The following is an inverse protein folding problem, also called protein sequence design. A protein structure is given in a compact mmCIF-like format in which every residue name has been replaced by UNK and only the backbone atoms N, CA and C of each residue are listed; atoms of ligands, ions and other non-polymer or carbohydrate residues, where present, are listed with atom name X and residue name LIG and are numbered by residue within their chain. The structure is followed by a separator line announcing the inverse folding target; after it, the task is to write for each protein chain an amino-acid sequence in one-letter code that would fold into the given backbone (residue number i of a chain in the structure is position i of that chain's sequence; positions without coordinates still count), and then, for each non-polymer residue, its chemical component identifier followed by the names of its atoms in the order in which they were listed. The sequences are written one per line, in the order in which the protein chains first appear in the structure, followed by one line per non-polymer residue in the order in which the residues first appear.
data_IF_210100270225
#
_entry.id   IF_210100270225
#
_cell.length_a   1.000
_cell.length_b   1.000
_cell.length_c   1.000
_cell.angle_alpha   90.00
_cell.angle_beta   90.00
_cell.angle_gamma   90.00
#
_symmetry.space_group_name_H-M   'P 1'
#
loop_
_entity.id
_entity.type
_entity.pdbx_description
1 polymer ?
#
# COMPACT_ATOMS: atom_id res chain seq x y z
N UNK A 1 -20.88 -11.38 33.27
CA UNK A 1 -19.86 -12.52 31.84
C UNK A 1 -19.59 -11.70 31.04
N UNK A 2 -18.50 -12.19 30.48
CA UNK A 2 -17.83 -12.08 29.25
C UNK A 2 -18.84 -11.97 28.23
N UNK A 3 -19.36 -10.95 27.55
CA UNK A 3 -20.52 -11.18 26.19
C UNK A 3 -19.87 -11.72 25.14
N UNK A 4 -18.35 -11.06 24.76
CA UNK A 4 -17.73 -11.25 23.52
C UNK A 4 -16.36 -11.84 23.81
N UNK A 5 -15.37 -12.73 22.92
CA UNK A 5 -14.52 -13.09 23.07
C UNK A 5 -13.64 -12.25 22.21
N UNK A 6 -12.56 -11.57 22.36
CA UNK A 6 -11.70 -10.75 21.16
C UNK A 6 -10.04 -11.38 21.01
N UNK A 7 -10.04 -11.74 19.89
CA UNK A 7 -8.88 -12.30 19.71
C UNK A 7 -8.17 -11.46 17.97
N UNK A 8 -6.58 -10.77 18.58
CA UNK A 8 -6.00 -11.35 19.89
C UNK A 8 -6.81 -10.34 20.89
N UNK A 9 -6.02 -11.11 22.22
CA UNK A 9 -6.83 -10.68 23.45
C UNK A 9 -6.18 -9.32 24.04
N UNK A 10 -5.09 -9.46 23.83
CA UNK A 10 -4.70 -7.81 24.71
C UNK A 10 -3.54 -7.21 23.59
N UNK A 11 -2.92 -7.62 22.77
CA UNK A 11 -1.85 -6.89 22.14
C UNK A 11 -2.43 -7.19 20.41
N UNK A 12 -2.53 -6.29 19.79
CA UNK A 12 -2.90 -5.81 18.02
C UNK A 12 -1.25 -5.55 18.07
N UNK A 13 -0.45 -6.16 17.02
CA UNK A 13 1.16 -6.28 16.33
C UNK A 13 0.89 -5.55 15.25
N UNK A 14 1.50 -4.82 14.91
CA UNK A 14 1.67 -4.17 13.84
C UNK A 14 2.94 -4.38 12.60
N UNK A 15 3.29 -4.45 11.87
CA UNK A 15 5.14 -4.63 11.33
C UNK A 15 5.28 -2.94 11.05
N UNK A 16 6.39 -2.51 11.41
CA UNK A 16 6.77 -1.12 10.91
C UNK A 16 7.53 -1.31 9.80
N UNK A 17 6.41 -0.53 8.85
CA UNK A 17 6.79 -0.16 7.44
C UNK A 17 6.46 0.96 7.16
N UNK A 18 7.24 1.68 6.85
CA UNK A 18 7.38 3.37 6.46
C UNK A 18 6.71 3.32 5.33
N UNK A 19 5.87 4.62 5.25
CA UNK A 19 4.97 5.21 4.38
C UNK A 19 4.10 4.44 3.47
N UNK A 20 3.71 3.05 4.06
CA UNK A 20 2.65 2.56 3.57
C UNK A 20 1.34 2.18 4.65
N UNK A 21 0.46 1.68 4.15
CA UNK A 21 -0.62 1.43 5.30
C UNK A 21 -0.50 -0.27 5.56
N UNK A 22 -0.53 -0.65 7.06
CA UNK A 22 -0.67 -2.12 7.23
C UNK A 22 -2.00 -2.26 7.82
N UNK A 23 -2.95 -3.58 7.73
CA UNK A 23 -4.21 -4.28 8.10
C UNK A 23 -3.58 -5.08 9.31
N UNK A 24 -4.53 -4.90 9.87
CA UNK A 24 -4.11 -6.18 10.93
C UNK A 24 -6.11 -6.45 11.08
N UNK A 25 -5.91 -7.72 11.24
CA UNK A 25 -7.45 -8.18 11.84
C UNK A 25 -7.98 -8.20 13.29
N UNK A 26 -8.76 -7.68 14.24
CA UNK A 26 -9.19 -8.35 15.27
C UNK A 26 -10.69 -9.09 15.09
N UNK A 27 -10.67 -10.56 15.99
CA UNK A 27 -12.03 -11.08 15.69
C UNK A 27 -12.95 -10.55 16.97
N UNK A 28 -14.53 -10.90 16.94
CA UNK A 28 -15.07 -10.45 17.90
C UNK A 28 -15.90 -12.14 17.79
N UNK A 29 -15.98 -12.49 18.76
CA UNK A 29 -16.61 -13.99 18.95
C UNK A 29 -17.80 -13.59 20.11
N UNK A 30 -18.86 -13.65 19.58
CA UNK A 30 -20.23 -13.55 20.46
C UNK A 30 -20.33 -14.73 21.28
N UNK A 31 -20.38 -15.17 22.43
CA UNK A 31 -19.94 -16.15 23.33
C UNK A 31 -21.25 -16.23 24.30
N UNK A 32 -22.38 -15.23 24.26
CA UNK A 32 -23.87 -14.84 24.90
C UNK A 32 -24.88 -15.54 23.91
N UNK A 33 -25.92 -15.44 24.72
CA UNK A 33 -27.28 -16.75 24.26
C UNK A 33 -28.25 -15.00 23.44
N UNK A 34 -27.74 -13.78 23.44
CA UNK A 34 -28.35 -12.84 22.75
C UNK A 34 -27.48 -12.63 21.79
N UNK A 35 -28.10 -11.53 21.21
CA UNK A 35 -27.37 -10.42 19.87
C UNK A 35 -26.59 -9.57 20.75
N UNK A 36 -25.23 -9.22 20.58
CA UNK A 36 -24.03 -8.19 20.56
C UNK A 36 -24.33 -6.70 19.78
N UNK A 37 -23.91 -5.70 20.48
CA UNK A 37 -23.76 -4.86 19.56
C UNK A 37 -22.53 -4.54 20.00
N UNK A 38 -21.88 -3.89 18.92
CA UNK A 38 -20.45 -3.58 19.67
C UNK A 38 -19.85 -1.96 18.90
N UNK A 39 -18.63 -1.39 19.77
CA UNK A 39 -18.57 -0.37 18.90
C UNK A 39 -16.94 0.20 19.13
N UNK A 40 -15.98 0.01 18.55
CA UNK A 40 -14.67 0.78 18.45
C UNK A 40 -14.52 1.59 19.08
N UNK A 41 -13.28 1.88 19.42
CA UNK A 41 -12.50 3.50 20.17
C UNK A 41 -11.46 3.12 19.98
N UNK A 42 -10.58 4.50 19.79
CA UNK A 42 -9.03 4.39 20.23
C UNK A 42 -8.70 5.70 20.33
N UNK A 43 -7.49 6.12 20.85
CA UNK A 43 -6.94 6.87 21.07
C UNK A 43 -6.13 7.90 20.55
N UNK A 44 -5.75 7.26 19.24
CA UNK A 44 -5.54 7.93 17.78
C UNK A 44 -5.98 7.70 16.24
N UNK A 45 -7.30 8.68 16.61
CA UNK A 45 -8.11 8.23 15.66
C UNK A 45 -8.00 8.65 14.16
N UNK A 46 -7.15 9.50 14.12
CA UNK A 46 -6.00 10.36 12.77
C UNK A 46 -5.42 9.19 12.58
N UNK A 47 -4.09 7.90 13.19
CA UNK A 47 -3.64 7.18 13.35
C UNK A 47 -4.23 5.75 12.25
N UNK A 48 -5.36 5.48 12.79
CA UNK A 48 -6.03 4.41 12.64
C UNK A 48 -7.81 4.83 11.64
N UNK A 49 -7.80 3.73 10.98
CA UNK A 49 -8.87 3.51 10.47
C UNK A 49 -9.65 1.98 10.50
N UNK A 50 -11.17 1.64 11.24
CA UNK A 50 -11.31 1.14 11.48
C UNK A 50 -12.83 0.48 10.88
N UNK A 51 -12.64 -1.46 10.47
CA UNK A 51 -13.65 -1.42 9.44
C UNK A 51 -14.36 -2.78 9.87
N UNK A 52 -15.48 -2.81 10.59
CA UNK A 52 -16.85 -2.09 10.87
C UNK A 52 -15.80 -1.58 11.94
N UNK A 53 -16.71 -0.27 12.00
CA UNK A 53 -16.21 0.91 13.79
C UNK A 53 -17.35 0.29 14.78
N UNK A 54 -18.46 -0.19 13.87
CA UNK A 54 -19.25 -0.14 14.93
C UNK A 54 -20.04 -1.36 14.28
N UNK A 55 -21.05 -2.46 14.98
CA UNK A 55 -22.25 -3.19 14.22
C UNK A 55 -22.75 -4.22 15.45
N UNK A 56 -23.70 -4.90 14.84
CA UNK A 56 -24.66 -5.79 15.29
C UNK A 56 -23.24 -6.93 15.28
N UNK A 57 -23.36 -8.07 16.42
CA UNK A 57 -23.52 -10.14 15.99
C UNK A 57 -24.42 -10.18 16.55
N UNK A 58 -24.41 -11.60 15.89
CA UNK A 58 -25.86 -12.74 16.10
C UNK A 58 -25.43 -13.64 17.22
N UNK A 59 -26.00 -14.33 17.42
CA UNK A 59 -25.82 -15.17 18.64
C UNK A 59 -24.80 -16.24 17.64
N UNK A 60 -23.65 -16.59 18.58
CA UNK A 60 -22.28 -17.32 18.18
C UNK A 60 -22.14 -17.18 17.03
N UNK A 61 -22.17 -16.00 16.40
CA UNK A 61 -21.20 -15.54 14.89
C UNK A 61 -20.54 -14.96 15.86
N UNK A 62 -19.59 -14.95 14.31
CA UNK A 62 -18.05 -14.08 14.64
C UNK A 62 -17.82 -12.52 13.40
N UNK A 63 -17.39 -11.59 14.06
CA UNK A 63 -17.24 -10.68 13.36
C UNK A 63 -15.30 -10.32 13.18
N UNK A 64 -15.36 -10.44 11.92
CA UNK A 64 -13.36 -10.05 11.71
C UNK A 64 -13.61 -8.08 11.63
N UNK A 65 -12.99 -7.29 12.31
CA UNK A 65 -13.00 -6.01 12.13
C UNK A 65 -11.35 -6.07 11.89
N UNK A 66 -10.92 -4.99 10.89
CA UNK A 66 -9.77 -4.27 10.10
C UNK A 66 -9.57 -3.28 10.79
N UNK A 67 -8.36 -3.40 11.60
CA UNK A 67 -7.67 -2.23 11.56
C UNK A 67 -6.33 -1.50 11.27
N UNK A 68 -6.55 -0.78 10.51
CA UNK A 68 -5.70 0.29 9.82
C UNK A 68 -4.93 1.26 10.38
N UNK A 69 -3.52 0.94 10.47
CA UNK A 69 -2.88 1.80 10.56
C UNK A 69 -2.35 2.59 9.34
N UNK A 70 -2.57 4.02 9.12
CA UNK A 70 -2.30 4.94 7.79
C UNK A 70 -0.47 5.53 8.05
N UNK A 71 -0.24 5.43 6.98
CA UNK A 71 1.33 5.33 6.25
C UNK A 71 2.00 6.67 7.59
N UNK A 72 2.62 6.58 8.30
CA UNK A 72 2.90 7.61 9.03
C UNK A 72 4.59 7.96 8.33
N UNK A 73 5.25 9.88 8.43
CA UNK A 73 5.88 9.83 7.58
C UNK A 73 7.05 9.97 8.42
N UNK A 74 7.12 10.10 9.95
CA UNK A 74 7.91 10.42 10.46
C UNK A 74 7.94 9.49 11.98
N UNK A 75 8.89 8.71 12.93
CA UNK A 75 8.56 8.00 13.75
C UNK A 75 7.63 8.73 14.64
N UNK A 76 6.48 8.95 14.65
CA UNK A 76 5.33 9.51 15.82
C UNK A 76 5.24 8.23 16.78
N UNK A 77 4.83 7.96 17.63
CA UNK A 77 4.51 7.38 19.01
C UNK A 77 3.76 6.73 19.11
N UNK A 78 3.46 6.09 17.81
CA UNK A 78 2.34 5.00 17.74
C UNK A 78 2.50 3.52 19.21
N UNK A 79 3.68 3.53 19.87
CA UNK A 79 3.79 2.33 20.82
C UNK A 79 2.70 2.46 21.81
N UNK A 80 2.58 3.66 22.07
CA UNK A 80 1.25 3.60 23.25
C UNK A 80 -0.19 3.69 22.79
N UNK A 81 -0.71 3.67 21.61
CA UNK A 81 -1.43 3.73 21.23
C UNK A 81 -2.98 2.79 21.51
N UNK A 82 -4.01 2.90 21.93
CA UNK A 82 -4.90 1.97 22.34
C UNK A 82 -6.34 1.98 21.35
N UNK A 83 -6.76 0.49 21.81
CA UNK A 83 -8.39 0.00 21.29
C UNK A 83 -9.10 -0.14 22.74
N UNK A 84 -9.91 0.29 22.45
CA UNK A 84 -11.04 -0.39 22.87
C UNK A 84 -12.25 -0.44 22.41
N UNK A 85 -12.72 -2.14 22.83
CA UNK A 85 -13.98 -3.02 22.32
C UNK A 85 -15.03 -2.63 23.14
N UNK A 86 -16.22 -1.54 23.10
CA UNK A 86 -17.31 -1.81 23.74
C UNK A 86 -18.19 -2.60 23.32
N UNK A 87 -19.09 -2.78 24.29
CA UNK A 87 -20.25 -4.12 23.95
C UNK A 87 -21.17 -4.33 24.92
N UNK A 88 -23.04 -4.57 24.79
CA UNK A 88 -23.73 -4.74 25.11
C UNK A 88 -24.66 -5.71 24.70
N UNK A 89 -25.45 -6.62 25.82
CA UNK A 89 -26.17 -7.13 25.16
C UNK A 89 -27.75 -6.29 24.35
N UNK A 90 -28.10 -6.62 23.51
CA UNK A 90 -29.39 -6.26 22.88
C UNK A 90 -30.32 -6.97 22.44
N UNK A 91 -31.80 -6.80 22.05
CA UNK A 91 -32.86 -7.03 22.26
C UNK A 91 -33.29 -7.37 20.36
N UNK A 92 -33.80 -8.74 19.85
CA UNK A 92 -33.31 -8.89 18.42
C UNK A 92 -34.02 -7.83 17.40
N UNK A 93 -34.75 -6.99 17.91
CA UNK A 93 -35.38 -5.59 17.11
C UNK A 93 -34.69 -4.63 17.10
N UNK A 94 -33.28 -4.26 17.72
CA UNK A 94 -32.62 -3.22 17.82
C UNK A 94 -31.82 -3.22 16.72
N UNK A 95 -31.86 -1.37 16.13
CA UNK A 95 -30.83 -1.31 15.38
C UNK A 95 -29.58 -0.61 16.15
N UNK A 96 -28.65 -0.93 15.33
CA UNK A 96 -27.83 -0.26 15.97
C UNK A 96 -27.26 1.07 15.43
N UNK A 97 -27.30 2.28 15.82
CA UNK A 97 -26.79 3.43 15.06
C UNK A 97 -26.17 3.97 15.89
N UNK A 98 -25.98 5.29 15.44
CA UNK A 98 -24.59 6.43 16.07
C UNK A 98 -25.03 7.03 17.54
N UNK A 99 -27.21 6.88 17.01
CA UNK A 99 -27.74 7.65 18.62
C UNK A 99 -27.99 6.56 19.74
N UNK A 100 -28.21 5.46 19.28
CA UNK A 100 -27.94 3.96 20.39
C UNK A 100 -27.48 4.29 21.32
N UNK A 101 -25.84 4.53 21.00
CA UNK A 101 -24.72 4.66 22.01
C UNK A 101 -24.62 5.71 23.09
N UNK A 102 -25.39 6.92 22.40
CA UNK A 102 -25.79 7.86 23.59
C UNK A 102 -27.33 7.52 24.69
N UNK A 103 -28.34 6.76 24.00
CA UNK A 103 -29.42 6.63 24.81
C UNK A 103 -28.78 5.26 25.96
N UNK A 104 -28.40 4.28 25.30
CA UNK A 104 -27.50 2.98 26.38
C UNK A 104 -26.66 3.97 27.67
N UNK A 105 -27.57 3.03 28.45
CA UNK A 105 -26.68 3.25 30.19
C UNK A 105 -25.70 2.42 30.00
N UNK A 106 -24.41 3.68 30.51
CA UNK A 106 -23.06 3.10 30.51
C UNK A 106 -22.72 1.76 31.68
N UNK A 107 -23.90 1.63 32.52
CA UNK A 107 -23.72 0.38 33.52
C UNK A 107 -23.05 -0.72 32.58
N UNK A 108 -24.28 -0.74 31.73
CA UNK A 108 -24.32 -2.01 30.89
C UNK A 108 -23.15 -2.25 29.76
N UNK A 109 -22.13 -1.34 29.53
CA UNK A 109 -21.61 -1.34 28.74
C UNK A 109 -20.34 -2.12 29.37
N UNK A 110 -19.99 -3.32 28.17
CA UNK A 110 -18.68 -4.24 28.78
C UNK A 110 -17.67 -3.11 27.98
N UNK A 111 -16.19 -3.35 28.17
CA UNK A 111 -14.95 -2.42 27.67
C UNK A 111 -14.40 -3.53 27.54
N UNK A 112 -13.30 -3.67 26.68
CA UNK A 112 -12.28 -4.65 26.16
C UNK A 112 -11.59 -4.00 25.70
N UNK A 113 -9.78 -3.80 26.61
CA UNK A 113 -9.02 -2.82 26.17
C UNK A 113 -7.89 -3.89 25.24
N UNK A 114 -7.27 -2.88 24.25
CA UNK A 114 -6.42 -3.74 23.84
C UNK A 114 -5.04 -2.88 23.31
N UNK A 115 -3.82 -2.69 23.27
CA UNK A 115 -2.59 -1.90 22.86
C UNK A 115 -2.09 -2.61 21.90
N UNK A 116 -1.44 -1.71 21.20
CA UNK A 116 -0.68 -1.62 19.77
C UNK A 116 0.42 -2.12 20.55
N UNK A 117 1.14 -3.11 19.70
CA UNK A 117 2.87 -3.45 19.41
C UNK A 117 2.70 -3.00 18.11
N UNK A 118 4.12 -1.57 17.84
CA UNK A 118 4.83 -2.16 16.88
C UNK A 118 6.15 -3.11 17.10
N UNK A 119 6.03 -3.93 15.82
CA UNK A 119 7.15 -4.89 16.11
C UNK A 119 8.19 -4.27 14.48
N UNK A 120 9.23 -3.98 14.95
CA UNK A 120 10.47 -3.82 14.33
C UNK A 120 11.04 -5.21 14.15
N UNK A 121 10.66 -6.01 13.21
CA UNK A 121 11.78 -7.40 12.90
C UNK A 121 13.02 -7.09 12.49
N UNK A 122 13.42 -5.25 12.41
CA UNK A 122 14.66 -5.02 11.82
C UNK A 122 15.57 -4.36 13.13
N UNK A 123 15.19 -4.66 14.41
CA UNK A 123 16.17 -4.49 15.79
C UNK A 123 17.20 -5.46 16.19
N UNK A 124 17.28 -6.69 15.26
CA UNK A 124 18.90 -7.90 15.20
C UNK A 124 19.47 -7.95 13.49
N UNK A 125 18.93 -6.73 12.58
CA UNK A 125 19.43 -6.65 11.38
C UNK A 125 19.35 -5.25 11.31
N UNK A 126 20.21 -4.53 10.95
CA UNK A 126 20.95 -3.63 10.16
C UNK A 126 21.22 -3.89 9.00
N UNK A 127 20.57 -4.52 8.40
CA UNK A 127 20.62 -4.64 6.57
C UNK A 127 19.89 -4.06 6.19
N UNK A 128 20.10 -3.34 5.64
CA UNK A 128 19.05 -2.19 4.31
C UNK A 128 18.56 -3.03 3.15
N UNK A 129 17.55 -3.51 3.64
CA UNK A 129 16.39 -4.42 2.04
C UNK A 129 14.80 -3.90 2.45
N UNK A 130 14.56 -2.44 2.00
CA UNK A 130 13.48 -2.18 1.02
C UNK A 130 14.09 -1.58 -0.47
N UNK A 131 14.10 -2.58 -0.89
CA UNK A 131 14.02 -2.99 -2.65
C UNK A 131 13.21 -4.08 -2.95
N UNK A 132 12.10 -4.04 -3.81
CA UNK A 132 11.39 -4.43 -4.62
C UNK A 132 11.93 -6.07 -4.80
N UNK A 133 11.48 -7.35 -4.58
CA UNK A 133 12.21 -8.54 -4.57
C UNK A 133 11.14 -8.78 -6.15
N UNK A 134 12.10 -8.22 -7.30
CA UNK A 134 12.05 -9.49 -8.44
C UNK A 134 13.37 -10.20 -8.70
N UNK A 135 13.19 -11.52 -8.51
CA UNK A 135 13.82 -12.51 -8.65
C UNK A 135 14.57 -12.77 -10.37
N UNK A 136 16.16 -12.27 -10.26
CA UNK A 136 17.03 -12.71 -11.68
C UNK A 136 18.06 -12.64 -11.30
N UNK A 137 18.59 -13.87 -10.92
CA UNK A 137 20.71 -14.27 -10.69
C UNK A 137 20.52 -13.49 -11.74
N UNK A 138 21.74 -12.96 -12.30
CA UNK A 138 22.96 -12.34 -12.45
C UNK A 138 24.07 -12.86 -12.09
N UNK A 139 24.49 -14.20 -12.75
CA UNK A 139 25.70 -14.57 -12.68
C UNK A 139 26.33 -14.22 -14.31
N UNK A 140 27.15 -14.05 -14.42
CA UNK A 140 28.46 -14.11 -15.61
C UNK A 140 27.76 -12.45 -16.80
N UNK A 141 29.00 -11.33 -16.32
CA UNK A 141 30.01 -11.21 -17.65
C UNK A 141 31.03 -10.65 -16.47
N UNK A 142 32.11 -11.26 -16.85
CA UNK A 142 33.46 -10.42 -17.15
C UNK A 142 33.92 -10.13 -17.95
N UNK A 143 34.12 -8.74 -18.56
CA UNK A 143 35.09 -8.22 -19.33
C UNK A 143 34.72 -6.76 -19.70
N UNK A 144 36.05 -5.85 -19.53
CA UNK A 144 36.73 -4.74 -20.31
C UNK A 144 35.63 -4.04 -20.38
N UNK A 145 35.85 -3.01 -19.77
CA UNK A 145 36.78 -1.44 -20.63
C UNK A 145 36.05 -0.22 -19.86
N UNK A 146 37.20 -0.25 -19.19
CA UNK A 146 37.98 1.20 -18.16
C UNK A 146 37.62 2.25 -19.74
N UNK A 147 37.01 3.01 -19.37
CA UNK A 147 37.41 4.49 -20.13
C UNK A 147 36.39 5.74 -19.03
N UNK A 148 37.87 6.80 -18.79
CA UNK A 148 37.71 7.68 -17.91
C UNK A 148 36.69 8.56 -18.47
N UNK A 149 35.69 8.99 -17.28
CA UNK A 149 35.16 10.71 -17.48
C UNK A 149 35.42 11.21 -16.10
N UNK A 150 36.58 11.78 -16.61
CA UNK A 150 37.60 12.86 -15.37
C UNK A 150 35.93 14.15 -15.88
N UNK A 151 35.64 14.49 -14.86
CA UNK A 151 34.42 15.84 -14.26
C UNK A 151 35.69 16.97 -13.59
N UNK A 152 36.22 17.77 -14.21
CA UNK A 152 36.41 18.82 -13.65
C UNK A 152 36.35 20.56 -13.16
N UNK A 153 35.96 20.23 -11.95
CA UNK A 153 35.57 21.70 -11.25
C UNK A 153 36.93 22.48 -10.68
N UNK A 154 37.21 23.14 -11.43
CA UNK A 154 37.97 24.69 -10.25
C UNK A 154 37.54 25.31 -9.92
N UNK A 155 37.94 25.66 -8.76
CA UNK A 155 37.94 26.52 -8.23
C UNK A 155 39.26 26.55 -6.89
N UNK A 156 40.59 27.68 -7.27
CA UNK A 156 41.69 27.63 -6.46
C UNK A 156 41.44 29.20 -5.61
N UNK A 157 41.70 29.04 -4.38
CA UNK A 157 42.39 29.92 -3.46
C UNK A 157 43.28 29.39 -2.38
N UNK A 158 44.58 29.33 -2.96
CA UNK A 158 45.31 29.85 -1.86
C UNK A 158 45.79 29.01 -0.38
N UNK A 159 47.22 28.11 -0.76
CA UNK A 159 47.66 27.88 0.50
C UNK A 159 48.04 28.99 2.05
N UNK A 160 47.86 28.94 3.10
CA UNK A 160 48.90 29.57 4.30
C UNK A 160 49.57 28.31 5.14
N UNK A 161 50.32 27.57 5.31
CA UNK A 161 51.30 26.86 6.29
C UNK A 161 51.10 27.00 7.87
N UNK A 162 50.35 26.41 9.19
CA UNK A 162 51.07 26.34 9.90
C UNK A 162 50.63 24.93 10.92
N UNK A 163 51.36 24.06 11.09
CA UNK A 163 51.31 22.99 12.00
C UNK A 163 50.78 23.33 13.74
N UNK A 164 50.12 22.75 13.97
CA UNK A 164 49.79 21.88 15.51
C UNK A 164 48.35 21.04 15.53
N UNK A 165 48.99 20.05 16.68
CA UNK A 165 48.14 19.49 17.66
C UNK A 165 46.32 18.58 16.86
N UNK A 166 47.30 17.38 17.17
CA UNK A 166 46.05 16.37 18.10
C UNK A 166 44.92 16.58 18.06
N UNK A 167 44.19 15.72 17.47
CA UNK A 167 42.34 15.32 18.03
C UNK A 167 41.02 15.83 17.01
N UNK A 168 41.23 14.38 16.29
CA UNK A 168 39.88 14.37 15.63
C UNK A 168 39.71 13.34 14.49
N UNK A 169 39.66 11.92 14.81
CA UNK A 169 39.31 10.88 13.59
C UNK A 169 37.76 10.59 13.86
N UNK A 170 37.27 11.65 13.34
CA UNK A 170 35.36 11.38 13.21
C UNK A 170 35.16 10.40 11.90
N UNK A 171 34.20 9.84 12.04
CA UNK A 171 33.80 8.69 11.04
C UNK A 171 33.28 9.58 10.26
N UNK A 172 34.01 8.94 8.71
CA UNK A 172 33.03 9.28 7.96
C UNK A 172 33.22 8.42 6.07
N UNK A 173 33.26 7.06 6.61
CA UNK A 173 33.60 6.22 5.02
C UNK A 173 32.30 5.65 5.16
N UNK A 174 31.45 5.71 5.98
CA UNK A 174 30.15 4.74 5.43
C UNK A 174 29.02 5.32 4.87
N UNK A 175 29.15 6.96 5.14
CA UNK A 175 27.95 7.97 4.73
C UNK A 175 28.13 7.91 3.25
N UNK A 176 29.40 8.70 2.60
CA UNK A 176 30.17 8.58 1.42
C UNK A 176 29.46 7.37 0.20
N UNK A 177 29.26 6.37 1.07
CA UNK A 177 28.86 5.02 0.35
C UNK A 177 27.55 4.68 0.09
N UNK A 178 26.65 5.07 1.39
CA UNK A 178 25.59 4.95 1.23
C UNK A 178 24.90 6.12 0.30
N UNK A 179 25.76 7.45 0.37
CA UNK A 179 25.19 8.64 -0.92
C UNK A 179 25.34 7.68 -2.63
N UNK A 180 26.69 7.85 -2.61
CA UNK A 180 27.08 6.48 -3.78
C UNK A 180 26.22 5.52 -3.89
N UNK A 181 25.32 4.71 -3.19
CA UNK A 181 24.46 3.46 -3.70
C UNK A 181 22.82 4.31 -4.06
N UNK A 182 22.82 5.32 -3.12
CA UNK A 182 21.20 6.41 -2.97
C UNK A 182 21.47 6.77 -4.90
N UNK A 183 22.90 7.76 -5.16
CA UNK A 183 22.84 8.29 -6.20
C UNK A 183 22.46 7.07 -8.00
N UNK A 184 23.20 6.09 -7.40
CA UNK A 184 23.23 4.55 -7.92
C UNK A 184 21.74 4.07 -8.50
N UNK A 185 21.31 4.42 -7.50
CA UNK A 185 19.62 3.52 -7.39
C UNK A 185 18.88 4.75 -8.19
N UNK A 186 18.84 6.13 -8.04
CA UNK A 186 18.35 7.16 -8.58
C UNK A 186 18.50 6.71 -10.24
N UNK A 187 19.19 6.85 -10.32
CA UNK A 187 19.96 6.31 -11.90
C UNK A 187 19.38 5.34 -12.86
N UNK A 188 19.28 4.03 -11.99
CA UNK A 188 18.91 3.32 -12.09
C UNK A 188 17.21 2.80 -12.37
N UNK A 189 16.97 3.68 -11.40
CA UNK A 189 15.09 4.00 -11.51
C UNK A 189 14.65 4.56 -12.72
N UNK A 190 15.51 5.69 -12.78
CA UNK A 190 15.00 6.67 -13.96
C UNK A 190 15.25 5.96 -15.14
N UNK A 191 16.10 4.82 -15.52
CA UNK A 191 16.36 4.34 -16.35
C UNK A 191 15.27 3.24 -16.99
N UNK A 192 15.26 2.80 -15.57
CA UNK A 192 13.78 1.78 -15.76
C UNK A 192 12.26 2.79 -16.18
N UNK A 193 12.33 3.72 -15.60
CA UNK A 193 11.03 4.70 -15.93
C UNK A 193 10.94 5.30 -17.35
N UNK A 194 12.57 5.22 -17.41
CA UNK A 194 12.28 5.84 -19.14
C UNK A 194 12.06 4.38 -20.11
N UNK A 195 12.52 3.27 -19.77
CA UNK A 195 12.07 2.62 -20.53
C UNK A 195 10.61 1.96 -20.65
N UNK A 196 9.64 2.06 -19.19
CA UNK A 196 8.05 2.22 -19.39
C UNK A 196 7.77 3.28 -20.28
N UNK A 197 8.49 4.03 -20.09
CA UNK A 197 7.64 5.42 -20.65
C UNK A 197 7.84 5.05 -22.18
N UNK A 198 8.93 4.81 -22.69
CA UNK A 198 8.87 4.08 -24.00
C UNK A 198 7.94 3.05 -24.85
N UNK A 199 8.07 2.06 -23.34
CA UNK A 199 6.96 1.05 -23.86
C UNK A 199 5.34 1.78 -24.22
N UNK A 200 5.10 2.54 -22.90
CA UNK A 200 3.49 3.14 -23.29
C UNK A 200 3.40 4.17 -24.71
N UNK A 201 4.27 4.68 -24.93
CA UNK A 201 3.94 5.52 -26.03
C UNK A 201 4.02 4.86 -26.88
N UNK A 202 4.92 3.61 -27.80
CA UNK A 202 4.60 2.26 -28.23
C UNK A 202 3.50 1.99 -28.12
N UNK A 203 2.78 1.13 -27.30
CA UNK A 203 1.36 1.01 -27.32
C UNK A 203 0.40 1.77 -27.29
N UNK A 204 0.17 3.14 -27.25
CA UNK A 204 -0.31 4.12 -27.87
C UNK A 204 -0.26 4.37 -29.02
N UNK A 205 1.10 4.68 -29.14
CA UNK A 205 0.95 4.44 -31.05
C UNK A 205 0.36 3.26 -31.95
N UNK A 206 0.03 1.87 -31.49
CA UNK A 206 -0.11 0.71 -32.28
C UNK A 206 -1.63 1.04 -31.69
N UNK A 207 -2.14 1.59 -30.83
CA UNK A 207 -3.98 1.64 -30.50
C UNK A 207 -4.08 2.91 -31.69
N UNK A 208 -2.89 3.58 -31.38
CA UNK A 208 -3.55 4.73 -32.73
C UNK A 208 -4.02 4.37 -34.08
N UNK A 209 -2.20 3.70 -34.58
CA UNK A 209 -2.69 2.91 -35.77
C UNK A 209 -3.71 1.75 -36.13
N UNK A 210 -3.98 1.28 -35.12
CA UNK A 210 -5.19 -0.13 -35.15
C UNK A 210 -6.15 1.16 -35.30
N UNK A 211 -6.62 1.77 -34.61
CA UNK A 211 -7.71 2.63 -34.93
C UNK A 211 -8.06 3.64 -36.39
N UNK A 212 -6.85 4.13 -36.27
CA UNK A 212 -6.38 4.49 -38.06
C UNK A 212 -6.91 3.50 -39.16
N UNK A 213 -6.40 2.13 -38.60
CA UNK A 213 -7.00 1.38 -40.38
C UNK A 213 -7.99 1.00 -40.16
N UNK A 214 -8.87 1.17 -39.00
CA UNK A 214 -10.00 0.39 -38.98
C UNK A 214 -10.92 1.73 -39.50
N UNK A 215 -10.98 2.82 -39.73
CA UNK A 215 -11.26 4.42 -39.93
C UNK A 215 -11.10 4.18 -41.50
N UNK A 216 -9.75 4.05 -41.93
CA UNK A 216 -9.26 3.33 -43.71
C UNK A 216 -10.23 2.33 -44.04
N UNK A 217 -10.59 1.67 -43.14
CA UNK A 217 -11.08 -0.07 -43.74
C UNK A 217 -13.12 0.59 -43.84
N UNK A 218 -13.34 1.79 -42.97
CA UNK A 218 -14.32 2.00 -42.86
C UNK A 218 -14.64 3.46 -44.18
N UNK A 219 -13.63 4.03 -44.72
CA UNK A 219 -14.17 4.46 -45.54
C UNK A 219 -14.22 4.53 -47.06
N UNK A 220 -13.98 3.43 -47.77
CA UNK A 220 -14.37 2.91 -48.69
C UNK A 220 -16.24 3.13 -48.71
N UNK A 221 -16.59 3.95 -48.36
CA UNK A 221 -17.98 4.43 -48.21
C UNK A 221 -18.55 4.40 -49.53
N UNK A 222 -18.31 4.33 -50.34
CA UNK A 222 -18.61 3.96 -51.80
C UNK A 222 -18.58 2.72 -52.31
N UNK A 223 -18.53 2.06 -51.56
CA UNK A 223 -18.31 0.21 -52.12
C UNK A 223 -19.21 -0.10 -50.84
N UNK A 224 -19.39 0.17 -49.72
CA UNK A 224 -20.74 -0.17 -49.05
C UNK A 224 -22.02 -0.32 -49.29
N UNK A 225 -22.67 0.72 -50.24
CA UNK A 225 -23.76 0.80 -50.88
C UNK A 225 -24.67 -0.75 -51.30
N UNK A 226 -23.09 -0.73 -52.32
CA UNK A 226 -22.78 -2.23 -53.43
C UNK A 226 -22.84 -3.56 -52.84
N UNK A 227 -21.73 -3.81 -51.72
CA UNK A 227 -21.73 -4.76 -51.10
C UNK A 227 -22.81 -5.08 -50.94
N UNK A 228 -23.91 -4.30 -50.11
CA UNK A 228 -25.00 -4.54 -49.31
C UNK A 228 -25.94 -4.99 -50.56
N UNK A 229 -26.02 -4.10 -51.77
CA UNK A 229 -27.10 -5.05 -52.75
C UNK A 229 -26.33 -6.44 -53.10
N UNK A 230 -25.31 -6.95 -53.65
CA UNK A 230 -24.32 -8.06 -54.03
C UNK A 230 -25.26 -8.62 -52.37
N UNK A 231 -25.14 -8.35 -51.44
CA UNK A 231 -25.49 -9.82 -50.27
C UNK A 231 -27.02 -9.89 -50.40
N UNK A 232 -27.47 -8.83 -50.51
CA UNK A 232 -29.31 -9.00 -51.30
C UNK A 232 -29.49 -10.16 -52.14
N UNK A 233 -28.71 -9.81 -53.36
CA UNK A 233 -28.76 -10.67 -54.66
C UNK A 233 -28.79 -11.92 -54.02
N UNK A 234 -27.33 -12.54 -53.72
CA UNK A 234 -26.79 -13.59 -53.03
C UNK A 234 -28.14 -14.22 -52.00
N UNK A 235 -28.56 -13.58 -51.34
CA UNK A 235 -29.19 -14.58 -50.03
C UNK A 235 -30.74 -14.37 -50.71
N UNK A 236 -31.35 -13.80 -51.98
CA UNK A 236 -32.18 -14.24 -52.47
C UNK A 236 -32.19 -15.56 -53.53
N UNK A 237 -30.98 -15.53 -54.04
CA UNK A 237 -30.59 -16.54 -54.30
C UNK A 237 -30.47 -18.08 -53.80
N UNK A 238 -30.15 -17.60 -52.94
CA UNK A 238 -29.91 -19.32 -51.86
C UNK A 238 -31.19 -19.45 -50.97
N UNK A 239 -32.40 -18.83 -51.92
CA UNK A 239 -33.33 -18.76 -51.36
C UNK A 239 -34.11 -18.84 -49.19
N UNK A 240 -33.25 -18.13 -49.12
CA UNK A 240 -33.33 -17.28 -48.02
C UNK A 240 -34.19 -16.05 -48.16
N UNK A 241 -35.62 -16.31 -48.64
CA UNK A 241 -37.06 -15.06 -48.68
C UNK A 241 -37.44 -15.88 -49.56
#
# INVERSE_FOLDING_TARGET
MKLLKVIPEKNIEFPLVHFQAVTQIVKLENISEKKVAFKIKTTAPNNYLVRPSFGLINVKETVEIQIILQPLSDKDNISNDKFQVQCLNVEDDTTVDKQFWVTVNKNEIQDHKLIVVLNDENSNKLTHSCLPSNNIPLTEMNNKNSQNLNYTDNNNINQEDTNLSEGLKGGLPGMQRKYHELLNYCVFVDKQKAALEKENESLKNQLKALNSNYNKFFIDNKYIPIIIVILAIVTKYLGYW
#
